data_IF_442712837384
#
_entry.id   IF_442712837384
#
_cell.length_a   1.000
_cell.length_b   1.000
_cell.length_c   1.000
_cell.angle_alpha   90.00
_cell.angle_beta   90.00
_cell.angle_gamma   90.00
#
_symmetry.space_group_name_H-M   'P 1'
#
loop_
_entity.id
_entity.type
_entity.pdbx_description
1 polymer ?
#
# COMPACT_ATOMS: atom_id res chain seq x y z
N UNK A 1 -9.83 19.40 15.54
CA UNK A 1 -8.60 18.24 15.03
C UNK A 1 -7.43 18.84 14.16
N UNK A 2 -6.49 19.15 15.08
CA UNK A 2 -5.55 19.44 13.89
C UNK A 2 -5.15 18.68 12.75
N UNK A 3 -5.58 19.65 11.08
CA UNK A 3 -5.81 19.00 9.68
C UNK A 3 -3.95 18.53 9.76
N UNK A 4 -3.34 17.86 9.41
CA UNK A 4 -2.06 17.48 9.10
C UNK A 4 -1.72 17.73 7.76
N UNK A 5 -0.71 18.41 7.82
CA UNK A 5 -0.85 19.09 6.22
C UNK A 5 -0.27 17.83 5.40
N UNK A 6 -0.46 17.67 4.09
CA UNK A 6 0.08 16.61 3.19
C UNK A 6 1.54 16.40 3.30
N UNK A 7 2.55 17.29 3.64
CA UNK A 7 3.76 16.89 3.67
C UNK A 7 4.00 16.34 5.22
N UNK A 8 3.25 16.73 5.84
CA UNK A 8 3.09 16.14 7.69
C UNK A 8 3.19 14.73 8.03
N UNK A 9 2.11 14.02 6.63
CA UNK A 9 1.18 12.80 6.16
C UNK A 9 2.08 12.30 5.45
N UNK A 10 2.79 12.54 4.69
CA UNK A 10 4.29 12.10 4.05
C UNK A 10 5.04 11.56 4.81
N UNK A 11 5.57 12.56 5.81
CA UNK A 11 6.55 12.44 7.06
C UNK A 11 6.37 11.56 7.78
N UNK A 12 5.11 11.17 7.99
CA UNK A 12 4.47 10.67 9.42
C UNK A 12 4.27 8.46 8.74
N UNK A 13 3.58 9.06 7.34
CA UNK A 13 3.84 7.63 6.81
C UNK A 13 5.29 7.06 6.21
N UNK A 14 5.88 7.88 6.15
CA UNK A 14 7.84 6.96 5.50
C UNK A 14 8.12 6.69 6.82
N UNK A 15 8.18 7.67 8.39
CA UNK A 15 8.93 6.97 9.04
C UNK A 15 8.85 5.82 10.30
N UNK A 16 7.71 5.01 9.52
CA UNK A 16 7.26 3.65 9.46
C UNK A 16 7.91 2.40 8.52
N UNK A 17 8.90 3.27 7.76
CA UNK A 17 9.48 2.39 6.61
C UNK A 17 10.16 1.73 7.12
N UNK A 18 10.59 0.43 6.72
CA UNK A 18 12.06 -0.18 7.59
C UNK A 18 12.74 -0.60 6.52
N UNK A 19 13.84 -0.54 6.94
CA UNK A 19 14.85 -1.72 5.69
C UNK A 19 15.13 -1.42 4.65
N UNK A 20 14.37 -2.78 3.66
CA UNK A 20 14.63 -2.05 2.17
C UNK A 20 13.81 -0.87 1.72
N UNK A 21 12.56 -0.88 2.49
CA UNK A 21 11.47 0.32 2.05
C UNK A 21 12.15 1.56 2.14
N UNK A 22 12.57 1.78 3.36
CA UNK A 22 12.99 3.23 3.53
C UNK A 22 13.96 3.53 2.69
N UNK A 23 15.21 2.52 2.24
CA UNK A 23 16.54 2.45 1.24
C UNK A 23 15.61 3.08 -0.38
N UNK A 24 14.70 2.32 -0.57
CA UNK A 24 14.00 2.47 -1.76
C UNK A 24 13.19 4.01 -1.72
N UNK A 25 12.16 4.48 -1.28
CA UNK A 25 11.82 5.54 -0.82
C UNK A 25 12.62 6.89 -0.92
N UNK A 26 14.03 6.80 -0.10
CA UNK A 26 15.11 7.82 -0.36
C UNK A 26 15.42 7.84 -1.80
N UNK A 27 15.63 6.63 -2.54
CA UNK A 27 16.00 6.60 -4.09
C UNK A 27 14.50 7.09 -4.87
N UNK A 28 13.84 6.72 -4.41
CA UNK A 28 12.74 7.38 -5.22
C UNK A 28 12.09 8.74 -5.32
N UNK A 29 12.46 9.58 -3.99
CA UNK A 29 12.55 10.97 -3.57
C UNK A 29 13.07 11.75 -4.53
N UNK A 30 14.49 11.19 -4.68
CA UNK A 30 15.68 11.81 -5.85
C UNK A 30 15.08 11.79 -6.80
N UNK A 31 14.42 10.84 -7.42
CA UNK A 31 14.27 11.25 -8.60
C UNK A 31 12.75 11.70 -8.66
N UNK A 32 11.80 12.22 -7.71
CA UNK A 32 10.64 12.55 -8.08
C UNK A 32 10.43 14.18 -8.18
N UNK A 33 12.52 14.70 -7.66
CA UNK A 33 11.78 16.09 -7.36
C UNK A 33 13.17 16.73 -6.63
N UNK A 34 13.89 17.97 -6.83
CA UNK A 34 15.10 18.67 -6.41
C UNK A 34 14.98 17.96 -5.14
N UNK A 35 16.17 17.81 -4.51
CA UNK A 35 16.37 17.42 -3.09
C UNK A 35 15.87 18.86 -2.62
N UNK A 36 14.98 18.43 -1.23
CA UNK A 36 14.44 19.40 -0.60
C UNK A 36 12.65 19.98 -1.15
N UNK A 37 12.56 19.41 -2.30
CA UNK A 37 10.77 19.47 -2.64
C UNK A 37 9.65 18.44 -1.46
N UNK A 38 8.44 19.12 -0.95
CA UNK A 38 8.22 18.68 -0.20
C UNK A 38 7.52 17.19 -1.33
N UNK A 39 7.34 15.75 -1.14
CA UNK A 39 6.39 15.43 -2.20
C UNK A 39 4.88 14.98 -1.08
N UNK A 40 3.72 15.26 -1.78
CA UNK A 40 2.61 14.80 -1.75
C UNK A 40 2.22 13.57 -1.08
N UNK A 41 1.12 13.30 -0.24
CA UNK A 41 0.81 12.01 0.27
C UNK A 41 0.79 11.16 -0.78
N UNK A 42 -0.60 12.07 -1.87
CA UNK A 42 -0.56 10.86 -2.93
C UNK A 42 0.05 10.35 -3.47
N UNK A 43 1.54 11.38 -4.60
CA UNK A 43 2.16 10.72 -4.85
C UNK A 43 2.97 9.64 -4.20
N UNK A 44 3.28 9.70 -2.66
CA UNK A 44 3.98 8.63 -1.91
C UNK A 44 2.95 6.98 -2.21
N UNK A 45 1.54 7.18 -2.01
CA UNK A 45 1.14 6.41 -2.03
C UNK A 45 1.19 5.54 -3.62
N UNK A 46 1.05 6.60 -4.18
CA UNK A 46 1.15 5.92 -5.79
C UNK A 46 2.80 5.29 -6.48
N UNK A 47 3.06 5.81 -5.66
CA UNK A 47 4.96 5.07 -5.70
C UNK A 47 5.09 3.71 -4.86
N UNK A 48 4.04 3.94 -4.10
CA UNK A 48 4.64 3.02 -2.77
C UNK A 48 3.36 1.54 -3.58
N UNK A 49 2.39 1.73 -4.12
CA UNK A 49 1.56 0.59 -4.35
C UNK A 49 2.09 0.50 -5.71
N UNK A 50 2.74 1.09 -7.01
CA UNK A 50 3.03 0.69 -7.87
C UNK A 50 4.34 -0.52 -7.62
N UNK A 51 5.23 -0.03 -6.62
CA UNK A 51 6.49 -0.95 -6.11
C UNK A 51 6.45 -2.06 -5.72
N UNK A 52 5.44 -1.85 -4.61
CA UNK A 52 5.14 -3.15 -3.19
C UNK A 52 3.52 -3.70 -3.66
N UNK A 53 2.56 -3.20 -4.39
CA UNK A 53 1.56 -3.50 -4.88
C UNK A 53 1.08 -3.88 -6.16
N UNK A 54 1.76 -4.58 -6.91
CA UNK A 54 2.11 -4.63 -8.35
C UNK A 54 0.73 -4.94 -8.79
N UNK A 55 0.16 -4.65 -9.83
CA UNK A 55 -0.95 -4.78 -10.80
C UNK A 55 -1.33 -6.39 -10.74
N UNK A 56 -0.25 -7.16 -10.56
CA UNK A 56 -0.06 -8.90 -10.68
C UNK A 56 -0.64 -9.60 -9.43
N UNK A 57 -0.37 -8.37 -8.40
CA UNK A 57 -0.78 -9.06 -6.81
C UNK A 57 -2.19 -8.69 -6.88
N UNK A 58 -2.97 -7.24 -7.12
CA UNK A 58 -3.95 -6.98 -7.00
C UNK A 58 -5.00 -8.12 -7.86
N UNK A 59 -4.27 -8.10 -9.25
CA UNK A 59 -5.04 -9.10 -10.04
C UNK A 59 -5.55 -10.33 -9.80
N UNK A 60 -4.13 -10.66 -8.97
CA UNK A 60 -4.31 -12.25 -8.33
C UNK A 60 -5.16 -12.59 -6.74
N UNK A 61 -5.17 -11.45 -5.99
CA UNK A 61 -6.39 -11.52 -5.20
C UNK A 61 -7.86 -11.25 -5.23
N UNK A 62 -8.16 -10.20 -6.66
CA UNK A 62 -9.26 -9.99 -7.94
C UNK A 62 -9.91 -11.47 -8.20
N UNK A 63 -9.21 -12.40 -8.50
CA UNK A 63 -9.12 -13.53 -8.87
C UNK A 63 -9.48 -14.66 -7.83
N UNK A 64 -8.56 -14.61 -6.72
CA UNK A 64 -8.79 -15.66 -5.69
C UNK A 64 -10.18 -15.37 -5.08
N UNK A 65 -10.75 -13.97 -5.04
CA UNK A 65 -11.67 -13.43 -4.34
C UNK A 65 -13.06 -13.85 -5.10
N UNK A 66 -13.09 -13.74 -7.01
CA UNK A 66 -14.04 -14.02 -7.48
C UNK A 66 -14.06 -15.63 -7.88
N UNK A 67 -13.05 -16.45 -7.27
CA UNK A 67 -13.20 -18.22 -7.47
C UNK A 67 -13.53 -18.39 -5.95
N UNK A 68 -13.56 -17.55 -4.96
CA UNK A 68 -14.03 -17.52 -3.46
C UNK A 68 -15.34 -18.05 -3.33
N UNK A 69 -15.69 -19.97 -3.26
CA UNK A 69 -16.69 -20.67 -3.06
C UNK A 69 -16.84 -20.87 -1.60
N UNK A 70 -17.98 -20.64 -0.86
CA UNK A 70 -18.08 -21.53 0.29
C UNK A 70 -18.00 -23.23 0.50
N UNK A 71 -18.56 -23.38 -0.47
CA UNK A 71 -18.02 -24.59 -0.68
C UNK A 71 -18.60 -25.34 0.37
N UNK A 72 -17.82 -26.74 1.10
CA UNK A 72 -17.67 -27.14 1.73
C UNK A 72 -17.38 -26.31 3.38
N UNK A 73 -17.20 -25.61 3.26
CA UNK A 73 -16.34 -24.59 4.34
C UNK A 73 -17.66 -24.11 5.34
N UNK A 74 -16.98 -24.24 6.43
CA UNK A 74 -17.98 -23.25 7.38
C UNK A 74 -18.39 -22.21 7.01
N UNK A 75 -19.34 -21.41 7.54
CA UNK A 75 -19.14 -20.21 7.74
C UNK A 75 -18.69 -19.00 8.29
N UNK A 76 -17.98 -20.10 8.83
CA UNK A 76 -16.89 -19.13 9.46
C UNK A 76 -16.10 -19.16 8.99
N UNK A 77 -14.77 -20.17 8.38
CA UNK A 77 -13.99 -20.32 7.57
C UNK A 77 -14.02 -19.71 6.36
N UNK A 78 -15.23 -19.55 5.33
CA UNK A 78 -15.57 -18.86 4.49
C UNK A 78 -15.34 -17.35 5.16
N UNK A 79 -15.73 -16.95 6.00
CA UNK A 79 -15.95 -15.24 6.59
C UNK A 79 -14.49 -15.19 6.61
N UNK A 80 -13.39 -15.99 7.64
CA UNK A 80 -12.26 -15.35 7.75
C UNK A 80 -11.43 -15.74 6.68
N UNK A 81 -11.35 -16.37 5.52
CA UNK A 81 -10.91 -16.22 3.77
C UNK A 81 -11.40 -14.81 3.10
N UNK A 82 -12.86 -14.71 3.00
CA UNK A 82 -13.17 -13.34 2.58
C UNK A 82 -12.66 -12.03 3.33
N UNK A 83 -12.64 -12.10 4.93
CA UNK A 83 -11.87 -11.18 4.90
C UNK A 83 -10.23 -10.89 5.02
N UNK A 84 -9.85 -11.99 4.89
CA UNK A 84 -8.23 -12.11 4.26
C UNK A 84 -8.06 -11.61 3.05
N UNK A 85 -8.91 -11.63 2.53
CA UNK A 85 -8.75 -11.35 0.26
C UNK A 85 -9.54 -9.55 0.50
N UNK A 86 -10.31 -9.06 1.28
CA UNK A 86 -10.26 -7.98 1.26
C UNK A 86 -9.15 -6.70 1.79
#
# INVERSE_FOLDING_TARGET
AMECSEEGKTTLGTYVLHEEVNVWWKNAKMRLGPCGMAIPWEMFKREFLVKYFHVDVKNKKVVEFMELKQGNMTVADYAVKFETLC
#
